data_IF_980954989235
#
_entry.id   IF_980954989235
#
_cell.length_a   1.000
_cell.length_b   1.000
_cell.length_c   1.000
_cell.angle_alpha   90.00
_cell.angle_beta   90.00
_cell.angle_gamma   90.00
#
_symmetry.space_group_name_H-M   'P 1'
#
loop_
_entity.id
_entity.type
_entity.pdbx_description
1 polymer ?
#
# COMPACT_ATOMS: atom_id res chain seq x y z
N UNK A 1 24.16 0.63 2.21
CA UNK A 1 23.55 2.10 1.90
C UNK A 1 22.51 1.94 2.64
N UNK A 2 22.78 3.34 2.73
CA UNK A 2 21.35 3.63 3.36
C UNK A 2 19.93 3.90 2.43
N UNK A 3 18.69 3.20 2.81
CA UNK A 3 17.59 3.78 1.13
C UNK A 3 16.81 4.60 1.77
N UNK A 4 16.97 5.89 0.41
CA UNK A 4 16.12 7.15 0.67
C UNK A 4 14.99 7.00 1.24
N UNK A 5 14.41 7.80 2.01
CA UNK A 5 13.72 8.18 3.19
C UNK A 5 12.46 9.57 2.58
N UNK A 6 11.38 9.65 2.63
CA UNK A 6 10.23 10.58 3.22
C UNK A 6 9.96 10.76 4.73
N UNK A 7 9.17 12.02 5.13
CA UNK A 7 8.82 11.68 6.23
C UNK A 7 7.97 12.96 6.67
N UNK A 8 6.72 12.38 7.71
CA UNK A 8 6.29 13.74 7.96
C UNK A 8 6.67 14.08 9.41
N UNK A 9 6.13 14.37 10.22
CA UNK A 9 6.40 15.57 11.77
C UNK A 9 6.81 13.86 12.21
N UNK A 10 5.97 12.96 11.90
CA UNK A 10 5.87 11.99 12.96
C UNK A 10 6.27 10.40 12.68
N UNK A 11 6.50 10.35 11.39
CA UNK A 11 7.35 9.29 10.65
C UNK A 11 8.26 9.65 9.54
N UNK A 12 8.94 8.52 9.12
CA UNK A 12 9.86 8.10 8.46
C UNK A 12 9.32 6.76 7.36
N UNK A 13 9.12 6.90 6.13
CA UNK A 13 8.99 6.20 5.17
C UNK A 13 9.55 5.78 3.91
N UNK A 14 10.77 4.54 3.68
CA UNK A 14 11.48 4.49 2.93
C UNK A 14 10.91 4.57 1.33
N UNK A 15 12.10 4.69 0.72
CA UNK A 15 11.14 4.86 -0.90
C UNK A 15 10.76 3.60 -1.47
N UNK A 16 11.92 2.77 -0.97
CA UNK A 16 11.95 1.59 -1.36
C UNK A 16 11.57 0.58 -0.80
N UNK A 17 9.77 0.24 -0.77
CA UNK A 17 9.17 -0.39 -0.20
C UNK A 17 9.54 -2.09 -0.91
N UNK A 18 9.67 -2.92 0.22
CA UNK A 18 9.64 -4.63 -0.09
C UNK A 18 8.21 -5.46 1.10
N UNK A 19 7.36 -5.60 -0.15
CA UNK A 19 7.46 -5.59 -1.97
C UNK A 19 6.93 -4.21 -2.51
N UNK A 20 7.61 -3.84 -3.09
CA UNK A 20 6.97 -2.82 -4.12
C UNK A 20 5.36 -2.91 -4.19
N UNK A 21 4.69 -2.01 -4.71
CA UNK A 21 5.36 -0.65 -4.65
C UNK A 21 4.73 0.02 -3.39
N UNK A 22 5.61 1.34 -2.99
CA UNK A 22 5.00 2.32 -2.13
C UNK A 22 4.05 3.19 -2.70
N UNK A 23 2.56 2.94 -1.92
CA UNK A 23 1.19 3.50 -2.33
C UNK A 23 1.40 4.91 -1.87
N UNK A 24 0.64 5.83 -2.74
CA UNK A 24 0.74 6.98 -2.35
C UNK A 24 -1.05 7.30 -3.10
N UNK A 25 -1.65 7.76 -2.04
CA UNK A 25 -2.95 7.95 -1.69
C UNK A 25 -3.61 9.17 -2.68
N UNK A 26 -4.16 8.81 -3.81
CA UNK A 26 -4.31 9.70 -5.20
C UNK A 26 -6.21 10.70 -4.79
N UNK A 27 -6.75 10.61 -3.11
CA UNK A 27 -7.97 11.15 -3.53
C UNK A 27 -7.90 12.12 -2.47
N UNK A 28 -7.05 13.03 -2.30
CA UNK A 28 -7.09 14.81 -2.10
C UNK A 28 -6.70 15.59 -3.33
N UNK A 29 -7.83 14.74 -4.04
CA UNK A 29 -6.69 15.76 -5.80
C UNK A 29 -8.36 16.46 -6.05
N UNK A 30 -8.39 17.27 -6.32
CA UNK A 30 -9.48 18.08 -7.10
C UNK A 30 -9.66 17.79 -8.44
N UNK A 31 -9.22 17.03 -8.95
CA UNK A 31 -9.43 16.84 -10.42
C UNK A 31 -9.41 15.42 -10.71
N UNK A 32 -9.13 14.31 -9.83
CA UNK A 32 -9.45 13.45 -9.77
C UNK A 32 -10.17 12.62 -8.79
N UNK A 33 -10.96 13.73 -7.89
CA UNK A 33 -11.72 13.21 -7.01
C UNK A 33 -12.64 14.28 -6.50
N UNK A 34 -14.15 13.70 -7.14
CA UNK A 34 -15.51 14.60 -6.76
C UNK A 34 -15.68 14.83 -5.42
N UNK A 35 -15.30 14.13 -4.52
CA UNK A 35 -15.89 14.20 -2.80
C UNK A 35 -14.57 15.07 -2.55
N UNK A 36 -13.18 15.51 -2.84
CA UNK A 36 -12.10 16.13 -2.88
C UNK A 36 -12.45 17.68 -3.09
N UNK A 37 -12.96 17.63 -4.47
CA UNK A 37 -13.32 18.75 -4.78
C UNK A 37 -14.71 19.41 -4.25
N UNK A 38 -15.19 18.80 -3.41
CA UNK A 38 -16.60 19.41 -3.02
C UNK A 38 -15.81 20.18 -1.58
N UNK A 39 -15.44 19.31 -0.97
CA UNK A 39 -14.57 19.24 0.26
C UNK A 39 -13.99 20.43 -0.08
N UNK A 40 -12.84 21.36 -0.62
CA UNK A 40 -11.89 22.25 -1.38
C UNK A 40 -13.11 23.64 -1.19
N UNK A 41 -13.85 22.94 -1.97
CA UNK A 41 -14.72 24.06 -2.67
C UNK A 41 -15.96 24.95 -1.10
N UNK A 42 -16.08 24.08 -0.63
CA UNK A 42 -16.59 23.86 0.73
C UNK A 42 -15.70 24.66 2.13
N UNK A 43 -14.59 25.21 1.37
CA UNK A 43 -13.84 25.08 2.97
C UNK A 43 -13.48 24.04 3.91
N UNK A 44 -13.96 22.90 3.54
CA UNK A 44 -14.27 21.71 4.67
C UNK A 44 -12.64 21.21 4.88
N UNK A 45 -11.51 21.71 5.77
CA UNK A 45 -10.60 20.88 5.91
C UNK A 45 -10.96 19.85 7.15
N UNK A 46 -11.44 19.80 7.68
CA UNK A 46 -11.74 18.55 8.74
C UNK A 46 -12.09 17.31 7.83
N UNK A 47 -12.82 17.53 6.57
CA UNK A 47 -13.67 16.86 5.89
C UNK A 47 -12.42 16.22 5.42
N UNK A 48 -11.72 16.72 4.97
CA UNK A 48 -10.70 16.55 3.75
C UNK A 48 -9.47 15.96 4.69
N UNK A 49 -9.22 16.01 6.50
CA UNK A 49 -8.59 15.23 6.98
C UNK A 49 -9.07 13.69 7.47
N UNK A 50 -10.49 13.67 7.10
CA UNK A 50 -10.67 12.20 7.51
C UNK A 50 -10.78 11.57 6.13
N UNK A 51 -10.62 12.17 4.94
CA UNK A 51 -10.04 11.66 3.97
C UNK A 51 -8.99 10.95 3.43
N UNK A 52 -7.90 11.99 4.14
CA UNK A 52 -6.59 11.78 4.87
C UNK A 52 -6.17 10.40 5.52
N UNK A 53 -7.01 10.48 6.36
CA UNK A 53 -6.92 9.39 7.57
C UNK A 53 -7.46 8.12 7.18
N UNK A 54 -8.71 8.03 6.33
CA UNK A 54 -9.54 7.02 5.20
C UNK A 54 -8.67 6.48 4.33
N UNK A 55 -7.63 7.26 3.63
CA UNK A 55 -6.38 7.03 2.86
C UNK A 55 -5.46 6.49 3.48
N UNK A 56 -5.01 6.30 4.62
CA UNK A 56 -3.77 5.98 5.72
C UNK A 56 -3.59 4.59 5.68
N UNK A 57 -5.30 4.39 6.24
CA UNK A 57 -6.05 3.27 6.72
C UNK A 57 -6.68 2.12 5.80
N UNK A 58 -6.69 2.84 4.57
CA UNK A 58 -6.99 1.75 3.04
C UNK A 58 -5.49 1.53 2.83
N UNK A 59 -4.27 2.21 3.24
CA UNK A 59 -2.95 1.42 3.03
C UNK A 59 -2.04 2.58 2.33
N UNK A 60 -2.26 3.33 2.06
CA UNK A 60 -1.47 4.58 1.42
C UNK A 60 -0.31 4.68 2.83
N UNK A 61 0.91 4.74 1.86
CA UNK A 61 2.56 4.72 2.75
C UNK A 61 2.50 6.56 2.52
N UNK A 62 2.13 7.49 1.59
CA UNK A 62 2.11 8.71 1.71
C UNK A 62 0.96 9.13 0.60
N UNK A 63 0.78 10.49 0.74
CA UNK A 63 -0.83 11.32 0.69
C UNK A 63 -0.35 12.33 -0.70
N UNK A 64 -0.91 12.13 -1.82
CA UNK A 64 -0.81 13.24 -2.82
C UNK A 64 -1.98 14.16 -2.68
N UNK A 65 -1.71 15.47 -2.69
CA UNK A 65 -2.50 16.58 -1.94
C UNK A 65 -2.76 17.61 -3.30
N UNK A 66 -3.58 17.68 -4.02
CA UNK A 66 -3.97 18.54 -4.86
C UNK A 66 -4.87 19.44 -5.15
N UNK A 67 -4.71 20.60 -4.85
CA UNK A 67 -5.98 21.45 -4.57
C UNK A 67 -6.04 22.58 -5.46
N UNK A 68 -5.81 22.32 -6.54
CA UNK A 68 -5.96 23.70 -8.01
C UNK A 68 -7.00 22.99 -8.50
N UNK A 69 -7.92 24.25 -8.38
CA UNK A 69 -9.63 24.33 -9.04
C UNK A 69 -9.35 25.53 -10.00
N UNK A 70 -10.67 25.71 -10.78
CA UNK A 70 -10.57 26.47 -11.59
C UNK A 70 -11.99 27.84 -11.05
N UNK A 71 -12.45 26.99 -9.98
CA UNK A 71 -13.53 27.74 -9.16
C UNK A 71 -12.42 29.16 -8.42
N UNK A 72 -11.13 28.33 -8.05
CA UNK A 72 -10.72 29.50 -6.58
C UNK A 72 -9.36 29.88 -7.23
N UNK A 73 -8.79 30.86 -6.46
CA UNK A 73 -7.42 31.35 -7.22
C UNK A 73 -6.62 32.03 -6.30
N UNK A 74 -6.97 31.47 -4.79
CA UNK A 74 -6.31 31.32 -3.75
C UNK A 74 -5.76 30.11 -3.41
N UNK A 75 -4.96 29.04 -4.17
CA UNK A 75 -4.65 28.08 -4.07
C UNK A 75 -3.37 27.75 -3.31
N UNK A 76 -2.55 28.93 -3.22
CA UNK A 76 -1.21 28.54 -2.28
C UNK A 76 -1.61 29.13 -0.93
N UNK A 77 -2.56 29.68 -0.79
CA UNK A 77 -3.29 29.54 0.60
C UNK A 77 -3.76 28.58 1.24
N UNK A 78 -4.59 28.62 0.65
CA UNK A 78 -5.37 27.07 1.17
C UNK A 78 -4.90 25.78 0.71
N UNK A 79 -3.32 25.38 0.55
CA UNK A 79 -2.22 24.21 0.20
C UNK A 79 -1.78 24.85 1.27
N UNK A 80 -1.52 25.77 2.01
CA UNK A 80 -0.90 26.06 3.11
C UNK A 80 -1.32 25.86 4.48
N UNK A 81 -3.02 26.23 4.33
CA UNK A 81 -3.54 25.72 5.53
C UNK A 81 -4.19 24.47 5.66
N UNK A 82 -4.44 23.92 4.84
CA UNK A 82 -4.40 22.18 4.57
C UNK A 82 -3.08 21.26 5.19
N UNK A 83 -2.19 21.54 4.62
CA UNK A 83 -0.72 21.13 4.59
C UNK A 83 -0.40 21.10 6.31
N UNK A 84 -0.69 22.24 6.79
CA UNK A 84 -0.05 22.66 8.18
C UNK A 84 -0.96 21.72 9.06
N UNK A 85 -2.42 21.69 8.78
CA UNK A 85 -3.32 21.08 9.20
C UNK A 85 -3.16 19.12 9.33
N UNK A 86 -2.79 18.89 8.24
CA UNK A 86 -2.37 17.63 7.52
C UNK A 86 -1.24 16.87 8.40
N UNK A 87 0.02 17.70 8.41
CA UNK A 87 1.30 17.52 8.92
C UNK A 87 0.87 17.35 10.76
N UNK A 88 0.20 18.20 11.51
CA UNK A 88 -0.26 17.54 12.98
C UNK A 88 -1.12 16.50 12.83
N UNK A 89 -2.50 16.14 12.23
CA UNK A 89 -3.07 14.88 12.14
C UNK A 89 -2.69 13.95 11.63
N UNK A 90 -2.05 13.69 10.88
CA UNK A 90 -1.62 12.59 9.71
C UNK A 90 -0.16 12.02 10.16
N UNK A 91 0.08 11.01 9.95
CA UNK A 91 1.58 10.45 10.23
C UNK A 91 2.41 9.93 9.02
N UNK A 92 1.19 10.09 7.82
CA UNK A 92 1.86 10.02 6.03
C UNK A 92 2.90 10.89 5.82
N UNK A 93 3.92 10.71 5.20
CA UNK A 93 4.29 11.72 4.06
C UNK A 93 3.47 12.03 3.32
N UNK A 94 3.72 13.89 2.74
CA UNK A 94 2.75 14.50 1.85
C UNK A 94 3.95 14.72 0.47
N UNK A 95 3.14 14.35 -0.61
CA UNK A 95 3.13 14.67 -1.92
C UNK A 95 2.44 15.63 -2.12
N UNK A 96 3.45 16.77 -2.36
CA UNK A 96 2.50 18.16 -3.11
C UNK A 96 2.52 18.19 -4.40
N UNK A 97 1.36 18.16 -5.20
CA UNK A 97 0.91 18.26 -6.00
C UNK A 97 0.50 19.58 -6.59
N UNK A 98 1.13 20.47 -7.38
CA UNK A 98 0.79 22.12 -7.94
C UNK A 98 1.54 22.36 -9.38
N UNK A 99 0.89 22.66 -9.71
CA UNK A 99 1.44 23.40 -11.15
C UNK A 99 2.16 24.64 -11.10
N UNK A 100 1.89 25.34 -10.15
CA UNK A 100 2.49 26.54 -9.46
C UNK A 100 3.53 26.31 -8.27
N UNK A 101 5.13 26.69 -8.64
CA UNK A 101 5.81 26.63 -8.15
C UNK A 101 6.22 27.06 -6.83
N UNK A 102 5.36 28.28 -6.95
CA UNK A 102 5.03 29.16 -5.51
C UNK A 102 4.12 28.56 -4.44
N UNK A 103 3.63 28.27 -4.92
CA UNK A 103 2.54 26.94 -4.38
C UNK A 103 3.34 25.87 -3.21
N UNK A 104 4.38 25.03 -4.22
CA UNK A 104 5.18 23.94 -3.84
C UNK A 104 6.33 24.50 -2.77
N UNK A 105 6.68 25.49 -2.98
CA UNK A 105 7.92 25.96 -2.38
C UNK A 105 7.23 26.28 -1.16
N UNK A 106 6.54 27.10 -0.92
CA UNK A 106 5.59 27.48 0.72
C UNK A 106 5.45 26.19 1.24
N UNK A 107 4.52 25.27 0.50
CA UNK A 107 4.29 24.52 0.68
C UNK A 107 5.15 23.31 1.76
N UNK A 108 6.35 22.89 1.11
CA UNK A 108 7.69 22.80 1.31
C UNK A 108 8.09 23.26 2.62
N UNK A 109 8.23 24.58 2.99
CA UNK A 109 8.67 25.31 3.81
C UNK A 109 7.35 25.10 5.21
N UNK A 110 6.52 24.77 5.03
CA UNK A 110 4.90 24.71 5.87
C UNK A 110 5.90 23.43 6.23
N UNK A 111 5.80 22.40 6.01
CA UNK A 111 6.04 20.74 6.13
C UNK A 111 7.38 21.04 7.27
N UNK A 112 6.84 20.42 8.46
CA UNK A 112 8.28 20.07 9.19
C UNK A 112 9.14 18.51 8.61
N UNK A 113 8.48 18.05 7.99
CA UNK A 113 9.60 16.56 7.22
C UNK A 113 9.57 17.08 6.48
N UNK A 114 9.91 15.69 5.03
CA UNK A 114 10.90 15.37 3.83
C UNK A 114 9.39 15.04 3.51
N UNK A 115 8.65 16.18 2.20
CA UNK A 115 7.65 15.30 1.37
C UNK A 115 8.45 15.32 -0.06
N UNK A 116 7.16 15.14 -0.68
CA UNK A 116 8.08 14.27 -2.34
C UNK A 116 7.16 15.87 -3.02
N UNK A 117 7.73 16.27 -3.89
CA UNK A 117 7.47 17.17 -5.03
C UNK A 117 6.63 16.45 -6.35
N UNK A 118 5.50 16.79 -6.59
CA UNK A 118 4.89 16.55 -7.76
C UNK A 118 4.67 17.80 -8.35
N UNK A 119 5.38 18.03 -9.38
CA UNK A 119 6.50 17.66 -10.00
C UNK A 119 7.59 18.21 -10.61
N UNK A 120 8.44 17.62 -11.18
CA UNK A 120 9.50 18.92 -12.09
C UNK A 120 9.43 17.93 -13.35
N UNK A 121 9.60 18.73 -14.66
CA UNK A 121 9.87 18.06 -16.11
C UNK A 121 10.13 19.27 -16.94
N UNK A 122 10.61 18.90 -18.37
CA UNK A 122 11.28 20.05 -18.91
C UNK A 122 10.31 20.54 -20.43
N UNK A 123 8.90 20.63 -19.89
CA UNK A 123 8.15 21.04 -20.21
C UNK A 123 8.77 22.57 -20.91
N UNK A 124 8.14 23.47 -22.20
CA UNK A 124 8.13 24.29 -22.84
C UNK A 124 9.70 24.80 -22.54
N UNK A 125 10.25 25.71 -22.02
CA UNK A 125 11.76 26.13 -21.64
C UNK A 125 11.85 26.12 -20.52
N UNK A 126 11.53 24.89 -19.70
CA UNK A 126 12.12 24.23 -18.69
C UNK A 126 12.05 25.05 -17.00
N UNK A 127 11.61 26.10 -17.28
CA UNK A 127 10.96 26.97 -15.88
C UNK A 127 10.95 26.67 -15.01
N UNK A 128 9.80 25.32 -14.83
CA UNK A 128 9.82 24.91 -13.83
C UNK A 128 10.79 23.97 -12.86
N UNK A 129 11.24 23.43 -13.81
CA UNK A 129 12.47 22.53 -13.39
C UNK A 129 13.41 23.56 -12.51
N UNK A 130 13.77 24.82 -13.25
CA UNK A 130 14.69 25.81 -12.72
C UNK A 130 14.72 26.18 -11.94
N UNK A 131 13.47 26.62 -11.09
CA UNK A 131 12.98 26.90 -10.16
C UNK A 131 12.60 25.92 -8.89
N UNK A 132 12.22 25.01 -9.17
CA UNK A 132 12.22 23.94 -8.24
C UNK A 132 13.60 22.93 -7.96
N UNK A 133 14.49 22.94 -8.65
CA UNK A 133 15.92 22.45 -8.52
C UNK A 133 16.84 22.75 -7.62
N UNK A 134 16.46 24.09 -7.29
CA UNK A 134 17.54 24.73 -6.17
C UNK A 134 16.57 24.15 -4.73
N UNK A 135 15.22 24.20 -4.98
CA UNK A 135 14.88 23.57 -3.29
C UNK A 135 14.83 22.17 -3.33
N UNK A 136 14.96 21.89 -4.04
CA UNK A 136 15.57 20.32 -4.00
C UNK A 136 16.73 20.01 -3.61
N UNK A 137 17.73 20.85 -4.13
CA UNK A 137 18.96 20.31 -3.16
C UNK A 137 19.04 21.13 -1.86
N UNK A 138 18.62 22.19 -1.65
CA UNK A 138 18.37 22.91 -0.42
C UNK A 138 18.27 22.37 0.40
N UNK A 139 17.09 21.59 0.14
CA UNK A 139 16.41 20.91 1.45
C UNK A 139 16.21 19.41 0.97
N UNK A 140 17.12 18.72 -0.09
CA UNK A 140 17.42 17.21 0.08
C UNK A 140 16.32 16.74 -0.55
N UNK A 141 14.99 17.12 -1.31
CA UNK A 141 13.94 16.54 -1.26
C UNK A 141 14.17 15.99 -2.70
N UNK A 142 13.51 14.70 -2.59
CA UNK A 142 13.26 13.95 -3.97
C UNK A 142 11.58 14.46 -4.88
N UNK A 143 11.53 14.38 -6.12
CA UNK A 143 10.62 14.89 -6.76
C UNK A 143 10.40 13.71 -8.05
N UNK A 144 8.86 13.30 -8.17
CA UNK A 144 8.01 13.21 -9.14
C UNK A 144 8.62 13.69 -10.63
N UNK A 145 9.75 13.30 -11.44
CA UNK A 145 10.22 13.47 -12.95
C UNK A 145 9.26 13.37 -13.57
N UNK A 146 8.51 14.07 -14.12
CA UNK A 146 7.73 13.16 -15.11
C UNK A 146 7.92 12.99 -16.42
N UNK A 147 8.77 12.55 -17.57
CA UNK A 147 9.02 12.19 -19.23
C UNK A 147 8.59 13.01 -19.69
N UNK A 148 8.80 14.51 -19.68
CA UNK A 148 7.89 15.32 -20.79
C UNK A 148 9.33 16.30 -20.65
N UNK A 149 9.52 16.12 -21.98
CA UNK A 149 10.65 17.28 -22.03
C UNK A 149 10.34 18.68 -23.20
N UNK A 150 11.10 19.21 -24.05
CA UNK A 150 10.82 20.33 -24.68
C UNK A 150 9.96 19.97 -26.01
N UNK A 151 10.37 18.78 -26.29
CA UNK A 151 9.03 18.24 -27.67
C UNK A 151 7.97 17.38 -26.94
N UNK A 152 7.56 17.51 -25.46
CA UNK A 152 6.04 17.22 -25.04
C UNK A 152 6.62 15.87 -24.26
N UNK A 153 5.55 15.22 -24.57
CA UNK A 153 5.27 14.06 -23.32
C UNK A 153 6.13 12.44 -24.00
N UNK A 154 6.73 12.31 -23.52
CA UNK A 154 7.21 10.71 -24.30
C UNK A 154 6.26 9.65 -24.29
N UNK A 155 6.06 8.82 -25.57
CA UNK A 155 4.83 7.83 -25.49
C UNK A 155 5.55 6.76 -25.84
N UNK A 156 6.83 6.69 -26.42
CA UNK A 156 7.34 5.78 -27.25
C UNK A 156 8.80 4.68 -25.53
N UNK A 157 9.09 3.92 -25.54
CA UNK A 157 9.88 3.07 -24.12
C UNK A 157 10.92 3.88 -24.24
N UNK A 158 11.82 4.13 -25.49
CA UNK A 158 12.89 4.82 -26.04
C UNK A 158 12.92 6.22 -25.44
N UNK A 159 11.88 7.11 -25.95
CA UNK A 159 11.67 8.77 -25.47
C UNK A 159 11.49 8.60 -24.04
N UNK A 160 11.03 7.80 -23.77
CA UNK A 160 11.01 7.93 -21.58
C UNK A 160 12.05 7.68 -21.25
N UNK A 161 13.43 6.55 -21.52
CA UNK A 161 14.29 6.69 -20.92
C UNK A 161 15.24 8.01 -21.63
N UNK A 162 15.50 8.54 -22.93
CA UNK A 162 16.00 9.21 -23.49
C UNK A 162 15.21 11.02 -22.42
N UNK A 163 14.15 10.70 -21.95
CA UNK A 163 13.63 12.20 -21.20
C UNK A 163 14.52 11.81 -19.99
N UNK A 164 14.03 10.80 -19.15
CA UNK A 164 14.46 10.36 -18.05
C UNK A 164 16.01 10.80 -17.86
N UNK A 165 16.59 10.23 -18.64
CA UNK A 165 18.56 10.74 -18.72
C UNK A 165 18.56 12.72 -19.43
N UNK A 166 17.26 13.14 -19.59
CA UNK A 166 17.76 15.01 -19.64
C UNK A 166 17.54 15.19 -18.68
N UNK A 167 16.18 14.40 -17.88
CA UNK A 167 16.03 15.27 -16.55
C UNK A 167 17.10 14.92 -15.81
N UNK A 168 18.11 13.70 -15.60
CA UNK A 168 18.97 13.96 -14.79
C UNK A 168 20.00 14.60 -14.94
N UNK A 169 20.60 14.43 -16.12
CA UNK A 169 21.83 15.28 -16.67
C UNK A 169 21.43 16.56 -16.74
N UNK A 170 20.48 17.62 -16.27
CA UNK A 170 19.81 18.74 -16.06
C UNK A 170 19.98 18.98 -14.56
N UNK A 171 19.34 18.09 -13.88
CA UNK A 171 19.46 17.97 -12.59
C UNK A 171 20.60 18.03 -11.70
N UNK A 172 21.81 17.11 -12.23
CA UNK A 172 23.19 17.00 -11.60
C UNK A 172 24.02 19.13 -11.91
N UNK A 173 23.57 19.82 -13.24
CA UNK A 173 23.78 21.31 -12.72
C UNK A 173 23.65 21.72 -11.58
N UNK A 174 22.76 21.58 -10.68
CA UNK A 174 22.32 21.94 -9.71
C UNK A 174 22.66 20.93 -8.08
N UNK A 175 22.89 20.00 -8.16
CA UNK A 175 23.28 19.09 -7.42
C UNK A 175 22.90 17.76 -7.13
N UNK A 176 21.74 17.92 -7.71
CA UNK A 176 20.81 16.84 -7.26
C UNK A 176 21.55 15.25 -7.56
N UNK A 177 21.24 14.40 -7.05
CA UNK A 177 21.95 12.95 -6.49
C UNK A 177 20.02 12.26 -7.24
N UNK A 178 20.93 10.88 -7.86
CA UNK A 178 19.93 10.41 -8.62
C UNK A 178 18.65 9.23 -7.93
N UNK A 179 18.71 9.74 -6.65
CA UNK A 179 18.39 9.04 -5.59
C UNK A 179 16.74 10.10 -5.23
N UNK A 180 17.09 11.00 -5.78
CA UNK A 180 15.82 11.98 -5.79
C UNK A 180 15.01 11.94 -6.96
N UNK A 181 15.45 11.17 -7.79
CA UNK A 181 14.50 11.11 -9.03
C UNK A 181 13.70 10.12 -8.85
N UNK A 182 12.04 10.44 -8.78
CA UNK A 182 11.03 9.36 -8.98
C UNK A 182 9.95 9.93 -10.24
N UNK A 183 11.32 8.99 -11.10
CA UNK A 183 10.81 9.00 -12.47
C UNK A 183 9.32 8.58 -12.84
N UNK A 184 8.67 9.32 -13.31
CA UNK A 184 7.17 9.35 -14.17
C UNK A 184 6.98 8.85 -15.57
N UNK A 185 6.93 7.74 -16.03
CA UNK A 185 7.40 7.61 -17.24
C UNK A 185 6.52 7.62 -17.68
N UNK A 186 4.61 8.41 -17.40
CA UNK A 186 3.88 8.60 -18.03
C UNK A 186 2.91 7.39 -18.55
N UNK A 187 1.95 7.42 -17.85
CA UNK A 187 0.71 6.53 -17.84
C UNK A 187 -0.64 7.05 -19.23
N UNK A 188 -0.46 7.15 -20.43
CA UNK A 188 -1.75 6.81 -21.07
C UNK A 188 -3.01 6.15 -20.87
N UNK A 189 -4.16 6.61 -21.25
CA UNK A 189 -5.34 6.24 -20.98
C UNK A 189 -5.44 5.35 -22.49
N UNK A 190 -5.93 4.15 -21.88
CA UNK A 190 -6.05 2.91 -23.44
C UNK A 190 -7.66 2.97 -23.73
N UNK A 191 -8.41 3.63 -22.99
CA UNK A 191 -9.85 4.00 -23.81
C UNK A 191 -10.05 4.62 -24.69
N UNK A 192 -9.30 5.47 -25.28
CA UNK A 192 -9.83 6.60 -26.48
C UNK A 192 -9.77 5.72 -27.80
N UNK A 193 -9.66 4.43 -28.25
CA UNK A 193 -9.31 3.94 -29.05
C UNK A 193 -8.55 4.52 -30.48
N UNK A 194 -7.65 5.69 -30.15
CA UNK A 194 -6.62 6.15 -31.23
C UNK A 194 -5.68 5.55 -31.54
N UNK A 195 -5.12 5.62 -32.66
CA UNK A 195 -4.05 4.74 -33.17
C UNK A 195 -2.61 4.52 -31.59
N UNK A 196 -2.35 5.73 -31.96
CA UNK A 196 -1.51 6.20 -31.14
C UNK A 196 -1.37 5.96 -30.09
N UNK A 197 -2.46 5.69 -29.03
CA UNK A 197 -2.26 5.24 -27.83
C UNK A 197 -2.60 3.80 -27.77
N UNK A 198 -2.30 2.83 -28.51
CA UNK A 198 -2.61 1.55 -28.51
C UNK A 198 -1.33 0.49 -27.89
N UNK A 199 -0.31 0.93 -27.87
CA UNK A 199 0.87 0.88 -27.51
C UNK A 199 1.69 1.55 -26.15
N UNK A 200 0.47 2.16 -26.02
CA UNK A 200 1.28 2.77 -24.85
C UNK A 200 0.80 2.32 -23.33
N UNK A 201 0.21 1.17 -22.90
CA UNK A 201 0.42 0.15 -22.04
C UNK A 201 1.73 -0.15 -22.15
N UNK A 202 1.91 -1.36 -22.78
CA UNK A 202 3.48 -2.25 -23.23
C UNK A 202 4.75 -1.01 -23.25
N UNK A 203 4.24 0.32 -23.57
CA UNK A 203 5.21 0.87 -23.69
C UNK A 203 5.55 1.34 -22.67
N UNK A 204 4.64 2.01 -21.52
CA UNK A 204 5.31 2.24 -20.35
C UNK A 204 5.42 0.78 -19.51
N UNK A 205 5.27 0.05 -19.21
CA UNK A 205 5.65 -1.12 -18.86
C UNK A 205 7.38 -1.16 -19.32
N UNK A 206 7.71 -1.35 -20.63
CA UNK A 206 8.87 -1.38 -21.26
C UNK A 206 9.87 -0.17 -20.73
N UNK A 207 9.26 0.91 -20.80
CA UNK A 207 9.58 2.03 -19.99
C UNK A 207 10.01 1.89 -18.64
N UNK A 208 9.19 1.55 -17.45
CA UNK A 208 9.84 1.35 -16.87
C UNK A 208 11.21 0.44 -16.77
N UNK A 209 11.06 -0.47 -17.02
CA UNK A 209 12.27 -1.36 -17.04
C UNK A 209 13.41 -1.11 -17.91
N UNK A 210 13.34 -0.22 -18.53
CA UNK A 210 14.71 0.17 -19.21
C UNK A 210 15.26 1.70 -18.60
N UNK A 211 14.48 2.00 -17.52
CA UNK A 211 14.93 3.53 -16.95
C UNK A 211 15.30 2.62 -15.43
N UNK A 212 14.76 1.96 -15.38
CA UNK A 212 15.21 0.92 -13.86
C UNK A 212 16.69 0.18 -13.92
N UNK A 213 16.79 -0.42 -15.53
CA UNK A 213 18.24 -1.06 -15.97
C UNK A 213 19.26 0.56 -16.39
N UNK A 214 18.76 1.38 -16.39
CA UNK A 214 19.75 2.42 -16.69
C UNK A 214 20.01 3.18 -15.51
N UNK A 215 19.25 3.41 -14.41
CA UNK A 215 18.85 4.18 -13.33
C UNK A 215 18.79 3.35 -12.03
N UNK A 216 19.41 2.18 -11.79
CA UNK A 216 19.27 1.34 -10.77
C UNK A 216 18.80 1.75 -9.05
N UNK A 217 19.71 3.13 -9.17
CA UNK A 217 19.08 3.52 -7.63
C UNK A 217 18.38 4.62 -8.06
N UNK A 218 17.49 4.86 -8.81
CA UNK A 218 16.09 5.57 -9.08
C UNK A 218 15.00 5.10 -8.72
N UNK A 219 14.07 6.17 -8.43
CA UNK A 219 12.89 5.42 -8.29
C UNK A 219 11.58 5.51 -9.87
N UNK A 220 10.77 4.92 -9.48
CA UNK A 220 9.82 5.16 -10.84
C UNK A 220 8.48 5.41 -10.04
N UNK A 221 7.49 5.99 -10.74
CA UNK A 221 5.94 6.29 -10.80
C UNK A 221 4.95 6.34 -11.30
N UNK A 222 4.09 5.78 -11.34
CA UNK A 222 2.82 6.33 -12.14
C UNK A 222 1.35 6.84 -11.72
N UNK A 223 0.75 7.76 -12.35
CA UNK A 223 -0.49 7.88 -11.76
C UNK A 223 -1.49 6.96 -12.69
N UNK A 224 -1.48 5.87 -11.70
CA UNK A 224 -1.98 4.25 -12.31
C UNK A 224 -3.50 4.77 -12.64
N UNK A 225 -4.65 5.54 -12.08
CA UNK A 225 -5.66 5.66 -12.92
C UNK A 225 -5.57 6.68 -13.99
N UNK A 226 -5.07 6.74 -14.47
CA UNK A 226 -4.53 7.21 -15.66
C UNK A 226 -4.83 6.41 -16.85
N UNK A 227 -4.59 5.27 -16.87
CA UNK A 227 -4.69 3.89 -17.79
C UNK A 227 -5.78 4.12 -17.96
N UNK A 228 -6.77 3.84 -17.08
CA UNK A 228 -8.62 3.40 -17.12
C UNK A 228 -9.48 4.39 -17.66
N UNK A 229 -8.80 5.85 -17.72
CA UNK A 229 -9.66 6.97 -17.53
C UNK A 229 -10.45 6.79 -19.13
N UNK A 230 -12.22 6.90 -18.77
CA UNK A 230 -12.64 6.61 -19.83
C UNK A 230 -13.56 5.14 -19.74
N UNK A 231 -12.97 4.10 -18.82
CA UNK A 231 -13.84 2.85 -18.75
C UNK A 231 -14.92 3.03 -17.63
N UNK A 232 -15.68 2.01 -17.90
CA UNK A 232 -16.44 1.95 -16.65
C UNK A 232 -16.23 1.50 -15.13
N UNK A 233 -16.79 1.86 -14.10
CA UNK A 233 -15.67 1.88 -12.64
C UNK A 233 -15.19 0.33 -12.54
N UNK A 234 -15.80 -0.45 -12.82
CA UNK A 234 -15.48 -2.24 -12.29
C UNK A 234 -14.59 -2.49 -13.41
N UNK A 235 -14.52 -2.16 -14.72
CA UNK A 235 -13.93 -2.02 -15.40
C UNK A 235 -11.97 -1.37 -15.42
N UNK A 236 -12.27 -0.48 -14.58
CA UNK A 236 -11.14 0.61 -13.98
C UNK A 236 -10.66 -0.47 -12.92
N UNK A 237 -11.05 -0.48 -11.83
CA UNK A 237 -10.52 -1.45 -10.96
C UNK A 237 -9.74 -2.69 -11.62
N UNK A 238 -10.35 -3.43 -12.71
CA UNK A 238 -9.32 -4.63 -12.98
C UNK A 238 -8.33 -4.56 -13.88
N UNK A 239 -8.38 -3.10 -14.73
CA UNK A 239 -7.03 -2.64 -15.82
C UNK A 239 -6.10 -2.43 -14.69
N UNK A 240 -6.64 -1.46 -13.93
CA UNK A 240 -6.13 -0.82 -12.88
C UNK A 240 -4.64 -1.52 -12.03
N UNK A 241 -5.67 -3.07 -11.61
CA UNK A 241 -4.68 -3.81 -10.92
C UNK A 241 -3.79 -4.70 -11.70
N UNK A 242 -4.47 -5.18 -13.35
CA UNK A 242 -3.41 -5.67 -13.90
C UNK A 242 -2.34 -5.24 -14.33
N UNK A 243 -2.36 -3.75 -14.34
CA UNK A 243 -1.63 -3.04 -14.68
C UNK A 243 -0.33 -2.89 -14.16
N UNK A 244 -1.15 -2.31 -12.67
CA UNK A 244 -0.16 -2.53 -11.04
C UNK A 244 0.67 -3.84 -11.35
N UNK A 245 0.36 -4.89 -11.84
CA UNK A 245 0.87 -6.07 -10.74
C UNK A 245 2.23 -5.83 -11.99
N UNK A 246 1.90 -5.94 -13.29
CA UNK A 246 2.88 -6.11 -14.38
C UNK A 246 3.75 -4.76 -14.27
N UNK A 247 3.72 -3.82 -13.99
CA UNK A 247 4.30 -2.46 -13.49
C UNK A 247 5.42 -2.80 -12.69
N UNK A 248 5.13 -3.52 -11.50
CA UNK A 248 5.52 -3.83 -10.38
C UNK A 248 6.46 -4.72 -10.60
N UNK A 249 6.54 -5.96 -11.80
CA UNK A 249 7.32 -7.19 -12.38
C UNK A 249 8.12 -6.30 -13.00
N UNK A 250 8.02 -4.89 -13.81
CA UNK A 250 9.09 -4.17 -14.47
C UNK A 250 9.73 -3.62 -14.04
N UNK A 251 9.99 -3.37 -12.78
CA UNK A 251 10.64 -2.69 -11.93
C UNK A 251 9.90 -0.82 -11.20
N UNK A 252 8.34 -0.91 -10.76
CA UNK A 252 8.04 -0.13 -10.60
C UNK A 252 7.80 0.06 -8.85
N UNK A 253 8.53 1.70 -8.60
CA UNK A 253 8.82 1.68 -6.89
C UNK A 253 7.78 2.13 -6.34
N UNK A 254 6.94 2.93 -6.67
CA UNK A 254 6.10 3.51 -6.54
C UNK A 254 5.08 3.73 -7.47
N UNK A 255 3.50 4.04 -6.79
CA UNK A 255 2.15 4.34 -7.79
C UNK A 255 1.19 5.29 -6.70
N UNK A 256 0.86 6.26 -7.59
CA UNK A 256 -0.35 7.13 -7.27
C UNK A 256 -1.44 6.80 -7.62
N UNK A 257 -2.30 6.18 -6.43
CA UNK A 257 -3.48 5.29 -6.68
C UNK A 257 -4.51 4.84 -5.18
N UNK A 258 -5.72 4.58 -5.04
CA UNK A 258 -6.60 4.36 -4.55
C UNK A 258 -6.17 2.88 -4.07
N UNK A 259 -5.75 2.99 -3.02
CA UNK A 259 -5.83 1.31 -2.89
C UNK A 259 -7.04 0.35 -2.51
N UNK A 260 -7.40 1.05 -1.85
CA UNK A 260 -8.67 0.84 -1.64
C UNK A 260 -9.52 -0.48 -3.04
N UNK A 261 -8.92 0.11 -3.97
CA UNK A 261 -10.08 0.07 -5.25
C UNK A 261 -9.04 -1.16 -6.05
N UNK A 262 -7.55 -1.69 -5.58
CA UNK A 262 -6.70 -2.12 -5.95
C UNK A 262 -7.54 -4.09 -5.86
N UNK A 263 -7.73 -4.52 -6.80
CA UNK A 263 -7.77 -6.08 -6.76
C UNK A 263 -6.36 -6.68 -6.58
N UNK A 264 -6.35 -7.73 -5.87
CA UNK A 264 -5.07 -8.91 -5.63
C UNK A 264 -5.38 -9.29 -6.60
N UNK A 265 -3.92 -9.59 -7.73
CA UNK A 265 -4.12 -10.39 -8.86
C UNK A 265 -4.27 -11.55 -9.07
N UNK A 266 -3.68 -12.27 -8.06
CA UNK A 266 -5.07 -13.81 -7.64
C UNK A 266 -5.96 -13.84 -7.76
N UNK A 267 -6.62 -12.93 -7.40
CA UNK A 267 -8.61 -12.60 -6.95
C UNK A 267 -9.02 -12.53 -7.86
N UNK A 268 -8.20 -11.71 -8.99
CA UNK A 268 -9.13 -11.65 -10.24
C UNK A 268 -9.68 -12.88 -11.42
N UNK A 269 -11.03 -12.49 -12.01
CA UNK A 269 -11.45 -13.50 -12.59
C UNK A 269 -10.69 -13.77 -14.27
N UNK A 270 -10.40 -14.75 -13.82
CA UNK A 270 -9.15 -15.35 -15.36
C UNK A 270 -9.90 -14.59 -16.69
N UNK A 271 -11.60 -14.38 -17.22
CA UNK A 271 -11.43 -13.89 -18.17
C UNK A 271 -11.27 -12.31 -18.21
N UNK A 272 -11.37 -11.64 -17.12
CA UNK A 272 -11.22 -9.68 -16.71
C UNK A 272 -9.77 -9.95 -17.00
N UNK A 273 -8.94 -10.76 -16.31
CA UNK A 273 -7.41 -10.87 -16.30
C UNK A 273 -6.64 -10.90 -17.53
N UNK A 274 -7.90 -11.75 -18.30
CA UNK A 274 -7.27 -11.82 -19.60
C UNK A 274 -7.54 -10.94 -21.05
N UNK A 275 -8.98 -9.95 -21.09
CA UNK A 275 -9.09 -8.87 -21.45
C UNK A 275 -8.61 -8.20 -21.42
N UNK A 276 -8.15 -8.09 -19.73
CA UNK A 276 -7.06 -6.57 -19.32
C UNK A 276 -5.51 -6.45 -19.97
N UNK A 277 -5.05 -7.54 -19.96
CA UNK A 277 -3.85 -8.61 -20.58
C UNK A 277 -4.07 -8.13 -22.14
N UNK A 278 -4.82 -8.50 -22.49
CA UNK A 278 -4.54 -8.34 -24.11
C UNK A 278 -5.17 -6.79 -24.61
N UNK A 279 -5.75 -6.22 -23.52
CA UNK A 279 -5.86 -4.85 -23.62
C UNK A 279 -4.10 -4.24 -23.60
N UNK A 280 -3.67 -4.59 -22.33
CA UNK A 280 -2.21 -3.55 -22.00
C UNK A 280 -1.21 -3.51 -23.12
N UNK A 281 -1.58 -5.09 -23.34
CA UNK A 281 -0.23 -5.61 -24.11
C UNK A 281 -0.26 -5.35 -25.73
N UNK A 282 -1.99 -4.62 -26.21
CA UNK A 282 -2.16 -4.93 -27.32
C UNK A 282 -2.60 -6.23 -28.41
N UNK A 283 -2.15 -7.31 -27.84
CA UNK A 283 -2.56 -8.29 -28.40
C UNK A 283 -2.97 -8.57 -29.87
N UNK A 284 -4.48 -7.87 -29.87
CA UNK A 284 -4.93 -7.93 -31.41
C UNK A 284 -5.83 -6.89 -31.08
N UNK A 285 -6.20 -6.17 -32.53
CA UNK A 285 -7.13 -4.76 -32.82
C UNK A 285 -8.71 -4.66 -31.92
N UNK A 286 -8.91 -6.32 -31.30
CA UNK A 286 -10.30 -5.91 -30.99
C UNK A 286 -10.60 -6.05 -29.14
N UNK A 287 -8.66 -5.74 -28.85
CA UNK A 287 -8.95 -6.05 -27.34
C UNK A 287 -9.81 -4.76 -26.54
N UNK A 288 -10.15 -3.63 -27.17
CA UNK A 288 -10.80 -2.51 -26.15
C UNK A 288 -12.15 -2.73 -25.97
N UNK A 289 -12.56 -2.71 -27.36
CA UNK A 289 -14.09 -3.78 -27.87
C UNK A 289 -14.74 -4.53 -26.93
N UNK A 290 -13.76 -5.66 -27.38
CA UNK A 290 -14.02 -7.22 -25.97
C UNK A 290 -14.26 -6.51 -24.92
N UNK A 291 -13.05 -5.66 -24.20
CA UNK A 291 -13.48 -5.61 -22.72
C UNK A 291 -14.43 -4.45 -22.74
N UNK A 292 -14.88 -3.58 -23.42
CA UNK A 292 -16.01 -2.28 -23.34
C UNK A 292 -17.28 -3.94 -23.23
N UNK A 293 -17.05 -4.39 -23.96
CA UNK A 293 -18.54 -5.00 -24.27
C UNK A 293 -18.61 -6.22 -23.42
N UNK A 294 -17.51 -6.12 -22.83
CA UNK A 294 -17.52 -7.35 -21.07
C UNK A 294 -17.98 -6.59 -19.93
N UNK A 295 -17.52 -5.49 -19.98
CA UNK A 295 -17.81 -4.88 -18.74
C UNK A 295 -19.58 -3.95 -18.87
N UNK A 296 -19.39 -3.78 -19.63
CA UNK A 296 -21.06 -3.33 -20.51
C UNK A 296 -22.16 -4.47 -20.24
N UNK A 297 -22.09 -5.30 -20.64
CA UNK A 297 -22.78 -6.43 -20.31
C UNK A 297 -22.64 -6.92 -18.81
N UNK A 298 -21.67 -7.04 -18.25
CA UNK A 298 -21.16 -7.06 -16.94
C UNK A 298 -22.32 -6.23 -16.21
N UNK A 299 -21.95 -4.89 -16.42
CA UNK A 299 -23.10 -3.89 -15.85
C UNK A 299 -24.60 -4.09 -15.60
N UNK A 300 -25.21 -4.40 -16.09
CA UNK A 300 -26.31 -4.78 -15.97
C UNK A 300 -26.64 -5.99 -15.20
N UNK A 301 -25.37 -6.94 -14.24
CA UNK A 301 -25.70 -7.46 -13.35
C UNK A 301 -24.98 -6.72 -11.92
N UNK A 302 -23.90 -5.75 -12.33
CA UNK A 302 -22.99 -5.18 -11.35
C UNK A 302 -23.60 -4.28 -10.07
N UNK A 303 -25.64 -4.40 -10.06
CA UNK A 303 -25.84 -3.93 -8.91
C UNK A 303 -25.50 -5.20 -7.23
N UNK A 304 -24.77 -5.88 -7.79
CA UNK A 304 -25.10 -7.40 -7.06
C UNK A 304 -23.54 -8.04 -6.95
N UNK A 305 -22.31 -7.72 -7.40
CA UNK A 305 -21.18 -8.38 -7.20
C UNK A 305 -20.04 -7.34 -6.36
N UNK A 306 -20.70 -6.60 -5.47
CA UNK A 306 -20.06 -7.22 -4.14
C UNK A 306 -20.47 -8.16 -3.75
N UNK A 307 -20.25 -9.64 -4.28
CA UNK A 307 -20.27 -10.74 -3.25
C UNK A 307 -18.82 -10.51 -2.64
N UNK A 308 -18.93 -9.49 -1.49
CA UNK A 308 -17.98 -9.82 -0.50
C UNK A 308 -17.99 -11.37 -0.82
N UNK A 309 -16.64 -11.74 -0.85
CA UNK A 309 -16.17 -13.39 -0.38
C UNK A 309 -16.67 -13.77 1.09
N UNK A 310 -18.06 -13.72 1.22
CA UNK A 310 -18.61 -13.64 2.71
C UNK A 310 -18.12 -15.20 3.00
N UNK A 311 -17.77 -15.29 4.24
CA UNK A 311 -17.49 -16.50 5.28
C UNK A 311 -18.69 -17.49 5.01
N UNK A 312 -18.67 -18.49 4.60
CA UNK A 312 -19.97 -19.36 4.28
C UNK A 312 -19.88 -20.10 6.13
N UNK A 313 -20.93 -19.23 6.52
CA UNK A 313 -20.99 -20.28 7.70
C UNK A 313 -21.20 -21.46 8.07
N UNK A 314 -21.29 -21.98 7.20
CA UNK A 314 -21.35 -23.84 7.03
C UNK A 314 -20.22 -24.05 6.91
N UNK A 315 -18.90 -23.53 6.81
CA UNK A 315 -17.25 -23.69 6.79
C UNK A 315 -17.59 -24.04 8.61
N UNK A 316 -16.41 -25.32 8.70
CA UNK A 316 -15.52 -25.69 9.76
C UNK A 316 -15.15 -23.86 10.40
N UNK A 317 -15.25 -23.44 11.58
CA UNK A 317 -14.59 -22.75 12.17
C UNK A 317 -13.04 -22.09 11.93
N UNK A 318 -12.48 -23.24 12.22
CA UNK A 318 -11.29 -23.14 11.72
C UNK A 318 -10.94 -22.69 10.66
N UNK A 319 -11.40 -22.84 8.81
CA UNK A 319 -11.90 -23.11 8.26
C UNK A 319 -12.09 -20.99 8.00
N UNK A 320 -13.27 -20.71 8.20
CA UNK A 320 -13.46 -19.52 8.56
C UNK A 320 -12.56 -18.98 9.04
N UNK A 321 -12.21 -19.09 10.20
CA UNK A 321 -10.80 -17.84 10.46
C UNK A 321 -9.93 -17.97 9.73
N UNK A 322 -9.36 -18.61 9.61
CA UNK A 322 -8.33 -19.04 8.42
C UNK A 322 -8.54 -17.86 7.15
N UNK A 323 -10.05 -18.47 6.59
CA UNK A 323 -10.43 -17.49 5.01
C UNK A 323 -10.25 -16.03 5.60
N UNK A 324 -11.02 -15.40 6.78
CA UNK A 324 -10.91 -14.18 7.10
C UNK A 324 -9.81 -13.46 7.44
N UNK A 325 -8.79 -14.32 7.89
CA UNK A 325 -7.17 -13.56 7.48
C UNK A 325 -6.74 -13.70 6.27
N UNK A 326 -6.79 -14.57 5.54
CA UNK A 326 -6.04 -14.59 4.10
C UNK A 326 -6.88 -13.39 3.45
N UNK A 327 -8.37 -13.37 3.21
CA UNK A 327 -9.35 -12.28 2.86
C UNK A 327 -9.59 -10.89 3.53
N UNK A 328 -8.64 -10.98 4.36
CA UNK A 328 -8.84 -9.50 5.53
C UNK A 328 -9.83 -8.79 5.93
N UNK A 329 -10.61 -9.67 6.57
CA UNK A 329 -12.17 -9.72 7.48
C UNK A 329 -11.81 -9.46 8.23
N UNK A 330 -11.45 -8.34 9.20
CA UNK A 330 -11.69 -9.34 10.74
C UNK A 330 -12.69 -8.71 11.69
N UNK A 331 -14.00 -8.34 10.94
CA UNK A 331 -15.50 -8.69 11.74
C UNK A 331 -15.46 -10.18 11.65
N UNK A 332 -15.83 -10.38 13.07
CA UNK A 332 -16.18 -11.79 13.66
C UNK A 332 -15.11 -12.83 13.85
N UNK A 333 -13.86 -12.51 13.51
CA UNK A 333 -12.68 -13.07 13.79
C UNK A 333 -12.66 -14.08 14.84
N UNK A 334 -12.65 -13.08 16.36
CA UNK A 334 -12.77 -13.68 17.42
C UNK A 334 -13.92 -14.82 17.82
N UNK A 335 -15.01 -14.76 17.45
CA UNK A 335 -16.21 -15.92 17.30
C UNK A 335 -15.67 -16.94 16.34
N UNK A 336 -15.25 -17.12 15.38
CA UNK A 336 -14.68 -18.11 14.60
C UNK A 336 -13.21 -18.98 15.47
N UNK A 337 -12.52 -18.11 16.30
CA UNK A 337 -11.58 -18.70 17.05
C UNK A 337 -12.25 -18.89 17.73
N UNK A 338 -13.29 -18.37 18.89
CA UNK A 338 -14.05 -19.31 19.74
C UNK A 338 -14.28 -20.72 19.50
N UNK A 339 -14.90 -20.34 18.30
CA UNK A 339 -15.99 -21.94 17.94
C UNK A 339 -14.88 -22.90 17.20
N UNK A 340 -13.96 -22.22 16.23
CA UNK A 340 -12.75 -23.19 16.39
C UNK A 340 -11.85 -24.52 17.46
N UNK A 341 -11.47 -23.64 18.44
CA UNK A 341 -11.16 -24.00 20.03
C UNK A 341 -11.95 -24.93 20.20
N UNK A 342 -13.52 -24.23 20.36
CA UNK A 342 -14.54 -25.43 20.91
C UNK A 342 -14.19 -26.97 20.36
N UNK A 343 -14.20 -26.87 18.69
CA UNK A 343 -14.63 -27.47 17.09
C UNK A 343 -13.35 -28.81 17.47
N UNK A 344 -12.05 -28.36 18.02
CA UNK A 344 -10.76 -28.86 17.98
C UNK A 344 -10.85 -29.84 19.77
N UNK A 345 -11.48 -29.44 20.39
CA UNK A 345 -11.50 -30.14 21.62
C UNK A 345 -13.11 -31.54 21.74
N UNK A 346 -13.99 -31.20 20.63
CA UNK A 346 -15.07 -31.81 20.48
C UNK A 346 -16.41 -31.08 21.77
N UNK A 347 -15.88 -30.10 22.47
CA UNK A 347 -17.08 -29.32 23.36
C UNK A 347 -17.87 -28.17 22.89
N UNK A 348 -18.73 -28.10 22.46
CA UNK A 348 -19.73 -27.15 21.86
C UNK A 348 -20.49 -26.58 22.96
N UNK A 349 -21.37 -27.29 24.17
CA UNK A 349 -21.43 -27.32 25.04
C UNK A 349 -20.85 -25.87 26.22
N UNK A 350 -19.56 -25.40 25.93
CA UNK A 350 -18.95 -24.62 26.61
C UNK A 350 -19.33 -23.18 25.86
N UNK A 351 -19.70 -22.89 24.92
CA UNK A 351 -19.67 -21.62 23.84
C UNK A 351 -20.53 -21.20 24.98
N UNK A 352 -20.58 -20.09 25.36
CA UNK A 352 -21.33 -18.76 25.57
C UNK A 352 -21.48 -18.04 24.54
N UNK A 353 -23.04 -17.46 24.55
CA UNK A 353 -23.52 -16.28 23.30
C UNK A 353 -23.92 -14.82 24.43
N UNK A 354 -23.03 -13.92 24.19
CA UNK A 354 -23.09 -12.43 24.73
C UNK A 354 -23.32 -11.62 23.72
N UNK A 355 -24.85 -11.43 23.63
CA UNK A 355 -25.12 -10.85 22.58
C UNK A 355 -24.47 -10.46 21.15
N UNK A 356 -24.15 -11.64 21.23
CA UNK A 356 -23.82 -12.31 19.51
C UNK A 356 -21.68 -12.17 19.61
N UNK A 357 -21.21 -11.63 20.92
CA UNK A 357 -19.86 -12.49 21.06
C UNK A 357 -19.83 -13.75 21.79
N UNK A 358 -19.00 -14.61 21.16
CA UNK A 358 -18.89 -15.59 21.52
C UNK A 358 -17.63 -15.59 22.96
N UNK A 359 -17.44 -16.85 23.93
CA UNK A 359 -16.80 -17.10 24.89
C UNK A 359 -17.04 -18.41 24.96
N UNK A 360 -15.77 -18.92 25.57
CA UNK A 360 -15.59 -20.31 26.44
C UNK A 360 -15.98 -20.48 27.92
N UNK A 361 -16.80 -21.15 28.52
CA UNK A 361 -16.83 -20.65 29.73
C UNK A 361 -16.23 -22.38 30.53
N UNK A 362 -14.97 -22.68 29.87
CA UNK A 362 -14.13 -23.46 30.37
C UNK A 362 -12.54 -23.12 30.86
N UNK A 363 -12.03 -23.66 31.82
CA UNK A 363 -10.67 -23.23 32.40
C UNK A 363 -9.76 -23.35 31.24
N UNK A 364 -8.49 -22.97 31.14
CA UNK A 364 -7.30 -23.22 30.46
C UNK A 364 -6.69 -24.19 30.04
N UNK A 365 -6.63 -25.22 30.79
CA UNK A 365 -6.36 -26.19 31.24
C UNK A 365 -7.32 -27.37 30.35
N UNK A 366 -8.46 -27.25 30.17
CA UNK A 366 -9.46 -27.63 28.97
C UNK A 366 -9.45 -27.43 27.63
N UNK A 367 -8.92 -25.99 27.15
CA UNK A 367 -9.77 -25.38 26.45
C UNK A 367 -8.08 -24.91 25.52
N UNK A 368 -6.61 -25.07 26.59
CA UNK A 368 -4.89 -25.11 25.67
C UNK A 368 -4.87 -26.05 24.86
N UNK A 369 -5.57 -27.26 24.35
CA UNK A 369 -5.00 -28.38 23.45
C UNK A 369 -5.79 -27.70 22.22
N UNK A 370 -6.93 -27.12 22.80
CA UNK A 370 -7.54 -26.79 21.36
C UNK A 370 -6.82 -25.56 21.02
N UNK A 371 -6.33 -24.76 21.72
CA UNK A 371 -6.03 -22.89 21.15
C UNK A 371 -4.94 -23.32 20.72
N UNK A 372 -3.87 -24.63 21.04
CA UNK A 372 -3.04 -24.06 19.85
C UNK A 372 -3.12 -25.31 18.62
N UNK A 373 -4.36 -26.27 18.66
CA UNK A 373 -4.40 -27.11 17.18
C UNK A 373 -5.28 -25.40 16.23
N UNK A 374 -5.79 -24.89 16.95
CA UNK A 374 -6.35 -23.78 16.15
C UNK A 374 -5.25 -22.84 15.73
N UNK A 375 -4.58 -22.27 16.83
CA UNK A 375 -3.33 -21.84 16.50
C UNK A 375 -2.28 -22.04 15.10
N UNK A 376 -1.82 -23.51 15.83
CA UNK A 376 -1.20 -24.18 14.50
C UNK A 376 -1.59 -24.36 12.87
N UNK A 377 -2.99 -25.71 12.70
CA UNK A 377 -3.72 -25.10 11.81
C UNK A 377 -4.17 -24.55 10.97
N UNK A 378 -4.86 -23.69 11.85
CA UNK A 378 -5.82 -22.52 11.05
C UNK A 378 -5.10 -21.25 10.81
N UNK A 379 -5.04 -20.60 11.90
CA UNK A 379 -3.90 -19.22 11.76
C UNK A 379 -3.04 -18.97 11.47
N UNK A 380 -1.72 -19.83 11.83
CA UNK A 380 -0.35 -20.18 11.23
C UNK A 380 -0.67 -20.14 9.87
N UNK A 381 -1.06 -21.58 9.08
CA UNK A 381 -1.66 -21.31 7.58
C UNK A 381 -2.24 -20.70 7.17
N UNK A 382 -3.34 -19.73 7.26
CA UNK A 382 -3.27 -18.32 6.67
C UNK A 382 -2.79 -17.77 6.62
N UNK A 383 -1.45 -16.90 7.39
CA UNK A 383 -0.48 -16.25 7.73
C UNK A 383 0.99 -17.06 6.56
N UNK A 384 0.84 -17.74 6.69
CA UNK A 384 1.50 -18.81 5.24
C UNK A 384 1.08 -18.68 4.14
N UNK A 385 -0.05 -18.40 3.59
CA UNK A 385 -0.92 -17.98 2.21
C UNK A 385 -0.72 -16.87 2.35
N UNK A 386 -0.71 -16.13 3.07
CA UNK A 386 -0.52 -14.52 3.16
C UNK A 386 0.79 -14.25 2.41
N UNK A 387 1.74 -15.02 3.28
CA UNK A 387 3.10 -15.07 3.43
C UNK A 387 3.67 -15.15 1.91
N UNK A 388 3.01 -16.37 1.17
CA UNK A 388 3.59 -16.72 -0.18
C UNK A 388 2.88 -15.92 -1.31
N UNK A 389 1.75 -15.24 -1.57
CA UNK A 389 0.91 -14.45 -2.35
C UNK A 389 1.40 -13.02 -2.37
N UNK A 390 1.83 -12.53 -0.69
CA UNK A 390 2.98 -11.44 -1.00
C UNK A 390 4.45 -11.65 -1.30
N UNK A 391 5.06 -13.16 -1.46
CA UNK A 391 6.07 -13.43 -2.21
C UNK A 391 6.33 -13.37 -3.37
N UNK A 392 5.28 -14.39 -4.30
CA UNK A 392 4.87 -13.91 -5.64
C UNK A 392 4.18 -12.63 -6.42
N UNK A 393 3.88 -11.36 -4.77
CA UNK A 393 3.83 -10.51 -5.57
C UNK A 393 2.34 -10.18 -5.92
N UNK A 394 1.49 -10.72 -5.61
CA UNK A 394 -0.03 -11.47 -5.69
C UNK A 394 -0.78 -9.84 -5.07
N UNK A 395 -0.07 -10.35 -3.40
CA UNK A 395 -0.44 -9.57 -2.82
C UNK A 395 0.56 -8.02 -2.36
N UNK A 396 0.28 -6.68 -2.20
CA UNK A 396 1.14 -5.73 -2.09
C UNK A 396 0.88 -5.62 -0.70
N UNK A 397 2.03 -5.33 -0.30
CA UNK A 397 2.40 -4.73 1.56
C UNK A 397 1.11 -4.09 2.76
N UNK A 398 0.05 -3.09 1.72
CA UNK A 398 -0.91 -2.61 2.41
C UNK A 398 -2.06 -4.66 2.93
N UNK A 399 -2.03 -4.99 1.81
CA UNK A 399 -3.18 -5.84 2.00
C UNK A 399 -2.58 -6.96 3.04
N UNK A 400 -0.95 -7.13 3.21
CA UNK A 400 -0.44 -8.08 4.44
C UNK A 400 -0.87 -7.31 5.53
N UNK A 401 -0.15 -6.08 5.92
CA UNK A 401 -0.06 -5.43 6.59
C UNK A 401 -2.41 -5.27 7.61
N UNK A 402 -2.88 -5.92 6.74
CA UNK A 402 -4.74 -5.89 6.93
C UNK A 402 -4.71 -7.31 7.31
N UNK A 403 -4.11 -8.49 6.56
CA UNK A 403 -4.20 -9.78 7.04
C UNK A 403 -3.47 -9.73 8.84
N UNK A 404 -2.20 -9.12 9.26
CA UNK A 404 -1.88 -9.25 9.89
C UNK A 404 -2.85 -8.89 11.12
N UNK A 405 -3.01 -7.35 10.70
CA UNK A 405 -4.40 -7.21 11.84
C UNK A 405 -5.62 -7.89 12.05
N UNK A 406 -5.93 -8.58 11.32
CA UNK A 406 -6.93 -9.60 11.60
C UNK A 406 -6.47 -10.70 12.22
N UNK A 407 -5.27 -11.24 12.02
CA UNK A 407 -4.40 -11.58 12.73
C UNK A 407 -4.09 -11.41 14.26
N UNK A 408 -3.64 -10.42 14.53
CA UNK A 408 -3.48 -9.81 15.81
C UNK A 408 -4.64 -9.78 16.49
N UNK A 409 -5.78 -9.70 15.97
CA UNK A 409 -7.55 -9.76 16.52
C UNK A 409 -7.61 -11.47 16.77
N UNK A 410 -7.35 -12.00 16.05
CA UNK A 410 -7.52 -13.44 16.23
C UNK A 410 -6.22 -14.34 17.12
N UNK A 411 -5.29 -13.81 17.49
CA UNK A 411 -4.44 -14.31 18.59
C UNK A 411 -4.50 -13.40 19.85
N UNK A 412 -5.11 -12.48 20.17
CA UNK A 412 -5.78 -11.79 21.26
C UNK A 412 -6.88 -12.67 21.52
N UNK A 413 -7.48 -13.02 21.31
CA UNK A 413 -8.93 -13.75 21.32
C UNK A 413 -8.24 -14.96 21.85
N UNK A 414 -7.38 -16.00 21.00
CA UNK A 414 -6.98 -17.12 20.97
C UNK A 414 -6.05 -17.35 22.82
N UNK A 415 -5.62 -16.02 23.03
CA UNK A 415 -4.56 -15.91 23.98
C UNK A 415 -5.00 -16.20 25.53
N UNK A 416 -6.62 -15.86 25.30
CA UNK A 416 -7.51 -16.46 26.66
C UNK A 416 -7.50 -17.56 27.01
N UNK A 417 -7.34 -18.41 26.33
CA UNK A 417 -7.22 -19.60 26.27
C UNK A 417 -6.97 -20.79 26.35
N UNK A 418 -5.49 -20.57 26.61
CA UNK A 418 -4.10 -20.54 26.81
C UNK A 418 -3.65 -20.67 28.03
N UNK A 419 -3.16 -22.08 28.76
CA UNK A 419 -2.83 -22.08 29.92
C UNK A 419 -1.36 -21.39 29.70
N UNK A 420 -1.32 -20.55 31.16
CA UNK A 420 0.05 -19.61 31.69
C UNK A 420 0.95 -20.55 32.13
N UNK A 421 1.95 -20.88 31.78
CA UNK A 421 3.04 -21.86 32.91
C UNK A 421 3.63 -20.76 34.07
N UNK A 422 3.21 -20.41 35.16
CA UNK A 422 4.33 -19.83 36.14
C UNK A 422 4.42 -20.77 37.08
N UNK A 423 6.05 -21.30 36.55
CA UNK A 423 7.05 -22.07 37.91
C UNK A 423 8.05 -22.63 37.86
N UNK A 424 7.89 -23.02 36.49
CA UNK A 424 9.41 -24.16 36.16
C UNK A 424 9.92 -24.30 34.76
N UNK A 425 10.95 -23.23 34.39
CA UNK A 425 11.24 -23.06 33.46
C UNK A 425 12.39 -24.41 32.37
N UNK A 426 11.74 -24.69 31.46
CA UNK A 426 12.88 -25.52 30.87
C UNK A 426 14.06 -25.49 30.16
N UNK A 427 14.17 -23.80 29.96
CA UNK A 427 15.26 -22.92 29.91
C UNK A 427 15.28 -21.54 29.67
N UNK A 428 16.31 -20.71 29.37
CA UNK A 428 15.62 -19.30 29.50
C UNK A 428 16.30 -18.92 28.13
N UNK A 429 15.34 -17.84 27.25
CA UNK A 429 15.68 -17.22 25.68
C UNK A 429 15.36 -16.10 25.85
N UNK A 430 16.06 -15.39 25.00
CA UNK A 430 16.40 -13.93 25.07
C UNK A 430 16.13 -13.76 23.52
N UNK A 431 14.65 -12.89 23.99
CA UNK A 431 14.11 -12.58 22.25
C UNK A 431 14.09 -10.84 21.93
N UNK A 432 14.38 -10.81 20.49
CA UNK A 432 14.12 -9.45 20.53
C UNK A 432 14.24 -9.50 18.56
N UNK A 433 13.66 -8.03 17.98
CA UNK A 433 14.27 -7.80 16.65
C UNK A 433 15.24 -7.29 16.82
N UNK A 434 16.31 -7.29 15.61
CA UNK A 434 17.52 -6.95 15.80
C UNK A 434 17.47 -4.84 15.21
N UNK A 435 18.41 -4.04 15.11
CA UNK A 435 18.44 -2.43 15.02
C UNK A 435 17.89 -2.61 13.61
N UNK A 436 16.72 -1.91 13.14
CA UNK A 436 16.72 -1.83 11.91
C UNK A 436 15.10 -2.61 11.88
N UNK A 437 14.72 -3.87 12.50
CA UNK A 437 13.62 -4.52 12.01
C UNK A 437 12.22 -4.07 13.05
N UNK A 438 11.77 -3.73 12.52
CA UNK A 438 10.37 -3.09 13.42
C UNK A 438 9.24 -3.89 13.51
N UNK A 439 9.46 -4.78 12.71
CA UNK A 439 8.87 -5.93 12.65
C UNK A 439 8.18 -6.96 13.94
N UNK A 440 7.08 -6.99 14.90
CA UNK A 440 7.27 -7.47 16.24
C UNK A 440 6.12 -8.66 16.52
N UNK A 441 5.22 -8.77 15.17
CA UNK A 441 4.19 -9.28 15.52
C UNK A 441 4.62 -10.94 15.68
N UNK A 442 5.41 -11.87 14.84
CA UNK A 442 6.54 -12.77 14.67
C UNK A 442 6.93 -13.20 15.69
N UNK A 443 7.41 -12.37 16.16
CA UNK A 443 8.14 -12.21 17.72
C UNK A 443 7.39 -12.02 18.97
N UNK A 444 6.52 -11.62 18.68
CA UNK A 444 5.36 -11.61 20.15
C UNK A 444 5.13 -13.21 19.83
N UNK A 445 4.62 -13.85 19.00
CA UNK A 445 4.34 -15.35 18.85
C UNK A 445 4.97 -16.01 19.27
N UNK A 446 6.13 -15.60 18.70
CA UNK A 446 7.79 -16.79 19.28
C UNK A 446 7.57 -16.67 20.41
N UNK A 447 7.35 -15.76 21.39
CA UNK A 447 7.76 -15.45 22.53
C UNK A 447 6.54 -16.44 23.33
N UNK A 448 5.00 -15.95 22.65
CA UNK A 448 4.10 -16.79 23.80
C UNK A 448 3.84 -17.92 23.85
N UNK A 449 4.64 -19.18 22.55
CA UNK A 449 4.70 -20.22 21.99
C UNK A 449 6.17 -20.73 22.80
N UNK A 450 7.14 -19.89 22.95
CA UNK A 450 7.88 -20.83 24.11
C UNK A 450 7.85 -20.34 25.59
N UNK A 451 6.99 -19.22 25.89
CA UNK A 451 6.70 -18.95 27.62
C UNK A 451 5.80 -20.43 28.08
N UNK A 452 4.40 -20.39 26.90
CA UNK A 452 3.20 -21.61 26.91
C UNK A 452 4.00 -22.69 27.00
N UNK A 453 5.40 -23.12 26.23
CA UNK A 453 5.66 -24.47 26.20
C UNK A 453 7.27 -24.35 27.29
N UNK A 454 6.84 -23.73 28.49
CA UNK A 454 7.52 -23.74 29.64
C UNK A 454 8.93 -23.14 29.96
N UNK A 455 9.23 -22.34 28.99
CA UNK A 455 10.63 -21.79 29.11
C UNK A 455 10.16 -19.91 29.26
N UNK A 456 10.97 -19.60 30.44
CA UNK A 456 11.27 -18.18 30.38
C UNK A 456 12.00 -17.66 29.24
N UNK A 457 11.55 -16.25 28.92
CA UNK A 457 11.23 -15.58 27.45
C UNK A 457 11.76 -14.11 28.18
N UNK A 458 13.09 -13.64 27.90
CA UNK A 458 13.58 -12.18 28.06
C UNK A 458 13.36 -11.43 26.84
N UNK A 459 11.99 -10.94 26.38
CA UNK A 459 11.68 -9.96 25.65
C UNK A 459 12.62 -8.42 25.48
N UNK A 460 13.09 -8.43 24.75
CA UNK A 460 14.11 -7.12 24.41
C UNK A 460 12.99 -6.39 23.32
N UNK A 461 12.06 -6.61 23.02
CA UNK A 461 11.80 -5.79 22.41
C UNK A 461 11.92 -5.39 20.84
N UNK A 462 11.69 -4.42 20.37
CA UNK A 462 11.58 -4.31 18.59
C UNK A 462 13.04 -3.10 18.30
N UNK A 463 13.95 -3.49 17.31
CA UNK A 463 15.33 -2.35 17.05
C UNK A 463 16.39 -2.70 17.73
N UNK A 464 16.37 -3.67 18.47
CA UNK A 464 17.09 -3.79 19.80
C UNK A 464 18.57 -3.86 18.56
N UNK A 465 19.74 -3.06 19.48
CA UNK A 465 21.14 -3.21 19.26
C UNK A 465 21.68 -4.68 19.73
N UNK A 466 22.74 -5.07 18.70
CA UNK A 466 23.50 -6.32 19.00
C UNK A 466 23.82 -6.77 20.53
N UNK A 467 24.64 -5.44 20.88
CA UNK A 467 24.61 -5.73 22.50
C UNK A 467 24.62 -5.73 23.16
N UNK A 468 22.82 -5.05 23.42
CA UNK A 468 21.71 -5.35 24.40
C UNK A 468 21.35 -6.93 24.37
N UNK A 469 21.23 -7.75 22.97
CA UNK A 469 21.76 -8.90 23.45
C UNK A 469 22.40 -9.75 23.78
N UNK A 470 24.02 -9.57 24.07
CA UNK A 470 24.96 -10.19 24.53
C UNK A 470 24.64 -9.61 25.82
N UNK A 471 24.48 -8.63 26.49
CA UNK A 471 24.25 -8.24 27.97
C UNK A 471 23.13 -8.95 28.58
N UNK A 472 21.99 -8.85 27.51
CA UNK A 472 20.97 -9.93 28.42
C UNK A 472 21.29 -11.29 28.20
N UNK A 473 21.98 -12.01 27.58
CA UNK A 473 22.14 -13.23 27.74
C UNK A 473 23.13 -14.05 28.54
N UNK A 474 24.31 -12.96 28.92
CA UNK A 474 25.01 -12.59 29.75
C UNK A 474 24.54 -12.71 31.45
N UNK A 475 23.24 -11.69 31.36
CA UNK A 475 22.86 -11.37 32.51
C UNK A 475 21.83 -13.01 32.91
N UNK A 476 21.34 -13.41 31.89
CA UNK A 476 20.13 -14.18 32.56
C UNK A 476 20.57 -15.95 32.48
#
# INVERSE_FOLDING_TARGET
MTIPRVSSAQKAVELKQLPPPLIIGERINTQGSRKAKQLVLNDDYDGLIDLARTQVEDGAHCLDICVATTERADEKQFMLNLVKKLSLEIDAPLVIDSTDPDVIEASVEQIPGRPIINSINLEGNGNRFERLAPIMAKYGLPAIALCIGPKGMAKTPQEKVETAELLYETGKKYGLKIEQFIFDVLTFTLATGEDEFLDAGKNTLEGIKLVKAKFPNSFTTLGLSNISFGLAPYARKVLNSVFLYHAVKCGLDTAIVNAKEIIPYGEINEKEKKLAEDLIFNTHPNALSELIIHFENAGSRVSDTSKKEDVDPTWPAGKRANFRIVNRLKDGIQNDVVSAIAEKIGKHDIIEDHDGVLSLNAPPEVTHDGAIKTLNEDLLSAMKEVGDKFGSGELILPFVLKSAECMKAAVGELEKYLIREEGTSKGKLVLGTVYGDVHDIGKNLVKTIFQNNGYTVYDLGKQVPLQKFLEKIDEV
#
